data_IF_435884867237
#
_entry.id   IF_435884867237
#
_cell.length_a   1.000
_cell.length_b   1.000
_cell.length_c   1.000
_cell.angle_alpha   90.00
_cell.angle_beta   90.00
_cell.angle_gamma   90.00
#
_symmetry.space_group_name_H-M   'P 1'
#
loop_
_entity.id
_entity.type
_entity.pdbx_description
1 polymer ?
#
# COMPACT_ATOMS: atom_id res chain seq x y z
N UNK A 1 -17.69 -13.07 -20.55
CA UNK A 1 -17.07 -11.83 -20.24
C UNK A 1 -18.40 -10.78 -19.63
N UNK A 2 -18.12 -10.63 -18.48
CA UNK A 2 -19.55 -10.10 -17.68
C UNK A 2 -19.09 -8.07 -18.17
N UNK A 3 -20.14 -7.67 -18.55
CA UNK A 3 -19.58 -5.82 -18.53
C UNK A 3 -18.79 -5.13 -17.28
N UNK A 4 -17.58 -5.07 -17.25
CA UNK A 4 -17.17 -4.30 -16.02
C UNK A 4 -18.67 -3.17 -15.60
N UNK A 5 -19.20 -2.96 -14.13
CA UNK A 5 -20.01 -2.10 -14.17
C UNK A 5 -19.55 -0.24 -14.01
N UNK A 6 -19.91 0.35 -14.45
CA UNK A 6 -19.38 1.66 -14.63
C UNK A 6 -18.62 2.21 -12.99
N UNK A 7 -19.44 1.71 -12.17
CA UNK A 7 -18.62 1.76 -11.14
C UNK A 7 -17.21 1.26 -11.06
N UNK A 8 -17.09 0.21 -10.94
CA UNK A 8 -15.59 -0.39 -11.18
C UNK A 8 -14.74 -0.13 -11.85
N UNK A 9 -14.88 0.04 -13.17
CA UNK A 9 -14.22 0.99 -13.95
C UNK A 9 -13.69 2.52 -13.26
N UNK A 10 -14.16 2.88 -12.64
CA UNK A 10 -14.09 4.53 -11.83
C UNK A 10 -12.55 3.85 -10.89
N UNK A 11 -13.00 2.76 -10.21
CA UNK A 11 -12.30 2.63 -9.03
C UNK A 11 -11.16 1.76 -9.69
N UNK A 12 -11.22 1.21 -10.60
CA UNK A 12 -9.13 0.82 -11.12
C UNK A 12 -8.80 2.01 -11.64
N UNK A 13 -9.72 2.86 -12.42
CA UNK A 13 -8.62 4.30 -13.06
C UNK A 13 -8.22 4.91 -11.54
N UNK A 14 -8.80 5.00 -10.50
CA UNK A 14 -8.47 5.64 -9.26
C UNK A 14 -7.38 5.08 -8.58
N UNK A 15 -7.41 3.71 -8.68
CA UNK A 15 -5.55 2.96 -8.53
C UNK A 15 -4.89 2.78 -9.23
N UNK A 16 -4.91 2.67 -10.14
CA UNK A 16 -3.91 3.11 -11.31
C UNK A 16 -3.56 4.69 -11.29
N UNK A 17 -4.23 5.47 -11.27
CA UNK A 17 -4.04 6.92 -11.00
C UNK A 17 -2.78 6.84 -9.54
N UNK A 18 -3.78 6.76 -8.68
CA UNK A 18 -2.77 6.54 -7.51
C UNK A 18 -1.45 5.73 -7.17
N UNK A 19 -1.44 4.68 -8.34
CA UNK A 19 -0.24 3.49 -8.39
C UNK A 19 0.83 3.83 -9.15
N UNK A 20 0.48 4.84 -9.96
CA UNK A 20 1.73 5.48 -11.11
C UNK A 20 2.56 6.72 -10.09
N UNK A 21 1.18 7.09 -9.55
CA UNK A 21 1.84 8.51 -8.70
C UNK A 21 2.80 8.18 -7.42
N UNK A 22 2.45 6.94 -6.63
CA UNK A 22 3.18 5.99 -5.94
C UNK A 22 4.73 5.38 -6.45
N UNK A 23 4.68 4.95 -7.54
CA UNK A 23 5.62 4.26 -8.39
C UNK A 23 6.71 5.75 -8.89
N UNK A 24 6.07 6.58 -9.45
CA UNK A 24 6.85 7.98 -9.47
C UNK A 24 7.30 8.33 -8.35
N UNK A 25 6.84 8.62 -7.34
CA UNK A 25 7.22 8.82 -5.67
C UNK A 25 8.32 8.17 -5.15
N UNK A 26 8.68 6.91 -5.49
CA UNK A 26 9.53 5.77 -5.51
C UNK A 26 10.78 5.96 -6.14
N UNK A 27 10.42 6.36 -7.16
CA UNK A 27 11.52 6.32 -8.14
C UNK A 27 12.19 7.57 -8.05
N UNK A 28 11.86 8.68 -7.99
CA UNK A 28 12.22 10.00 -6.91
C UNK A 28 12.78 9.48 -5.64
N UNK A 29 12.61 8.99 -5.03
CA UNK A 29 13.22 8.80 -3.33
C UNK A 29 14.23 7.60 -3.88
N UNK A 30 14.51 6.85 -4.82
CA UNK A 30 15.77 6.15 -5.58
C UNK A 30 16.64 7.46 -6.10
N UNK A 31 16.29 8.06 -6.94
CA UNK A 31 17.04 8.73 -7.41
C UNK A 31 17.37 9.97 -6.60
N UNK A 32 16.68 10.28 -5.31
CA UNK A 32 17.59 11.25 -4.61
C UNK A 32 18.20 10.53 -3.60
N UNK A 33 18.46 9.19 -3.33
CA UNK A 33 19.52 8.32 -2.70
C UNK A 33 20.52 8.01 -3.41
N UNK A 34 20.55 8.14 -5.01
CA UNK A 34 21.66 7.85 -6.09
C UNK A 34 22.53 9.34 -5.97
N UNK A 35 21.61 10.84 -5.84
CA UNK A 35 22.36 11.79 -5.98
C UNK A 35 22.97 11.77 -5.02
N UNK A 36 22.82 11.69 -3.75
CA UNK A 36 23.30 11.37 -2.53
C UNK A 36 24.37 10.51 -2.25
N UNK A 37 24.55 9.37 -2.86
CA UNK A 37 25.61 8.69 -2.86
C UNK A 37 25.79 7.89 -1.97
N UNK A 38 24.37 6.92 -1.26
CA UNK A 38 24.91 6.73 0.36
C UNK A 38 24.48 4.98 0.01
N UNK A 39 24.83 4.78 0.95
CA UNK A 39 24.90 3.46 1.40
C UNK A 39 23.33 3.25 1.79
N UNK A 40 22.60 1.59 1.20
CA UNK A 40 21.62 1.38 1.37
C UNK A 40 21.43 1.21 2.70
N UNK A 41 20.85 1.91 3.01
CA UNK A 41 19.76 1.71 4.49
C UNK A 41 18.35 1.42 4.70
N UNK A 42 18.45 0.42 6.28
CA UNK A 42 17.03 -0.19 6.63
C UNK A 42 15.50 0.71 5.61
N UNK A 43 15.69 2.13 5.53
CA UNK A 43 14.62 2.71 5.19
C UNK A 43 14.32 2.40 4.05
N UNK A 44 15.41 2.42 3.12
CA UNK A 44 15.24 1.75 1.91
C UNK A 44 14.32 0.17 1.27
N UNK A 45 14.86 -0.44 2.03
CA UNK A 45 14.80 -2.03 2.13
C UNK A 45 13.10 -1.76 2.67
N UNK A 46 12.67 -0.89 3.87
CA UNK A 46 11.07 -1.08 3.88
C UNK A 46 10.54 -0.09 2.72
N UNK A 47 11.10 0.43 2.19
CA UNK A 47 10.50 1.43 1.10
C UNK A 47 9.83 0.63 0.06
N UNK A 48 10.86 -0.27 -0.24
CA UNK A 48 10.51 -1.85 -1.17
C UNK A 48 9.72 -2.11 -0.91
N UNK A 49 9.75 -3.29 0.52
CA UNK A 49 8.72 -3.64 0.60
C UNK A 49 8.02 -3.25 0.59
N UNK A 50 7.77 -1.97 0.96
CA UNK A 50 5.88 -1.53 1.08
C UNK A 50 5.49 -1.21 -0.13
N UNK A 51 6.70 -1.24 -1.63
CA UNK A 51 5.73 -0.98 -2.93
C UNK A 51 5.16 -2.37 -3.09
N UNK A 52 6.52 -3.49 -3.00
CA UNK A 52 5.46 -4.84 -3.28
C UNK A 52 4.19 -5.31 -2.08
N UNK A 53 3.91 -4.49 -0.99
CA UNK A 53 2.64 -4.47 -0.24
C UNK A 53 1.87 -3.98 -1.52
N UNK A 54 2.25 -2.85 -1.62
CA UNK A 54 1.27 -2.32 -2.61
C UNK A 54 0.74 -2.67 -4.00
N UNK A 55 2.03 -3.53 -4.97
CA UNK A 55 1.65 -4.53 -6.12
C UNK A 55 0.36 -5.46 -5.65
N UNK A 56 0.57 -6.03 -4.44
CA UNK A 56 -0.07 -7.37 -4.14
C UNK A 56 -1.64 -7.00 -3.95
N UNK A 57 -1.48 -6.01 -2.78
CA UNK A 57 -3.13 -4.97 -2.78
C UNK A 57 -3.73 -5.07 -4.28
N UNK A 58 -3.02 -4.03 -5.36
CA UNK A 58 -3.73 -3.75 -6.53
C UNK A 58 -3.98 -4.79 -7.16
N UNK A 59 -3.21 -6.45 -7.62
CA UNK A 59 -3.91 -7.56 -7.67
C UNK A 59 -4.73 -8.41 -7.02
N UNK A 60 -4.79 -7.97 -5.83
CA UNK A 60 -6.10 -8.65 -4.92
C UNK A 60 -7.25 -7.82 -5.36
N UNK A 61 -7.34 -6.38 -5.84
CA UNK A 61 -8.29 -5.73 -5.86
C UNK A 61 -8.61 -5.82 -7.31
N UNK A 62 -7.55 -6.00 -8.12
CA UNK A 62 -7.96 -6.03 -9.82
C UNK A 62 -8.80 -7.43 -9.87
N UNK A 63 -8.34 -8.50 -9.58
CA UNK A 63 -8.68 -10.15 -9.30
C UNK A 63 -10.57 -9.76 -8.60
N UNK A 64 -10.16 -9.16 -7.36
CA UNK A 64 -11.75 -8.91 -6.32
C UNK A 64 -12.51 -8.39 -7.57
N UNK A 65 -12.35 -7.39 -8.56
CA UNK A 65 -13.10 -6.92 -9.49
C UNK A 65 -13.93 -7.50 -10.23
N UNK A 66 -12.53 -7.96 -11.25
CA UNK A 66 -12.85 -8.95 -12.11
C UNK A 66 -14.00 -10.48 -12.35
N UNK A 67 -13.23 -11.06 -11.04
CA UNK A 67 -14.29 -12.35 -10.56
C UNK A 67 -15.97 -11.91 -10.41
N UNK A 68 -16.16 -10.58 -9.83
CA UNK A 68 -17.45 -10.36 -8.59
C UNK A 68 -17.96 -9.08 -9.39
N UNK A 69 -17.65 -8.42 -9.90
CA UNK A 69 -18.58 -7.15 -10.39
C UNK A 69 -18.66 -6.19 -9.53
N UNK A 70 -17.80 -5.74 -8.75
CA UNK A 70 -17.41 -4.16 -7.34
C UNK A 70 -19.13 -3.77 -7.93
N UNK A 71 -19.94 -3.67 -7.74
CA UNK A 71 -21.16 -2.80 -7.83
C UNK A 71 -22.64 -3.60 -7.56
N UNK A 72 -23.02 -5.19 -7.78
CA UNK A 72 -24.32 -5.77 -7.57
C UNK A 72 -24.72 -5.79 -6.26
N UNK A 73 -25.79 -5.33 -6.16
CA UNK A 73 -26.22 -5.94 -4.58
C UNK A 73 -25.81 -7.53 -3.85
N UNK A 74 -25.75 -7.41 -2.84
CA UNK A 74 -25.30 -8.90 -1.91
C UNK A 74 -26.53 -10.00 -2.31
N UNK A 75 -27.78 -9.05 -2.66
CA UNK A 75 -29.12 -10.27 -2.44
C UNK A 75 -28.94 -11.34 -3.99
N UNK A 76 -28.46 -10.79 -4.96
CA UNK A 76 -28.33 -11.47 -6.12
C UNK A 76 -26.79 -12.48 -6.06
N UNK A 77 -26.26 -12.64 -5.20
CA UNK A 77 -24.95 -13.82 -5.17
C UNK A 77 -25.00 -14.25 -4.85
N UNK A 78 -24.64 -15.98 -5.54
CA UNK A 78 -24.53 -17.39 -4.69
C UNK A 78 -23.70 -17.25 -3.87
N UNK A 79 -24.18 -18.03 -2.77
CA UNK A 79 -23.25 -18.13 -1.61
C UNK A 79 -21.96 -18.60 -1.87
N UNK A 80 -21.58 -19.18 -2.58
CA UNK A 80 -20.17 -19.80 -3.10
C UNK A 80 -19.52 -18.90 -3.50
N UNK A 81 -20.30 -17.87 -4.65
CA UNK A 81 -19.71 -16.22 -4.61
C UNK A 81 -19.78 -15.33 -3.29
N UNK A 82 -20.08 -15.78 -2.17
CA UNK A 82 -19.81 -14.30 -1.07
C UNK A 82 -18.91 -15.55 -0.28
N UNK A 83 -18.26 -16.29 -0.14
CA UNK A 83 -16.74 -16.77 0.85
C UNK A 83 -15.96 -16.35 0.20
N UNK A 84 -15.43 -16.24 -0.86
CA UNK A 84 -14.45 -16.40 -2.03
C UNK A 84 -14.25 -14.95 -1.60
N UNK A 85 -15.01 -13.74 -1.70
CA UNK A 85 -14.97 -11.98 -1.59
C UNK A 85 -14.54 -12.21 -0.26
N UNK A 86 -15.12 -12.47 0.69
CA UNK A 86 -14.75 -12.61 2.20
C UNK A 86 -13.08 -13.03 2.21
N UNK A 87 -12.84 -14.22 1.58
CA UNK A 87 -11.35 -14.43 2.05
C UNK A 87 -10.46 -13.49 0.69
N UNK A 88 -11.02 -12.87 -0.07
CA UNK A 88 -9.89 -11.81 -1.10
C UNK A 88 -10.47 -10.58 -0.12
N UNK A 89 -11.11 -10.09 0.41
CA UNK A 89 -11.12 -9.03 1.49
C UNK A 89 -10.18 -9.05 2.75
N UNK A 90 -10.28 -10.36 3.25
CA UNK A 90 -9.55 -10.40 4.63
C UNK A 90 -7.99 -10.89 3.94
N UNK A 91 -7.58 -11.33 2.81
CA UNK A 91 -5.68 -11.25 2.32
C UNK A 91 -5.99 -9.58 2.23
N UNK A 92 -6.84 -8.82 1.35
CA UNK A 92 -6.56 -7.58 0.88
C UNK A 92 -5.86 -6.59 2.44
N UNK A 93 -6.90 -6.83 3.67
CA UNK A 93 -6.30 -6.17 4.75
C UNK A 93 -5.42 -6.42 5.04
N UNK A 94 -4.95 -7.15 5.09
CA UNK A 94 -3.18 -7.59 5.66
C UNK A 94 -2.23 -7.15 4.52
N UNK A 95 -2.13 -7.25 3.63
CA UNK A 95 -1.32 -6.17 2.62
C UNK A 95 -1.73 -4.77 2.96
N UNK A 96 -2.88 -4.12 3.03
CA UNK A 96 -2.97 -2.87 3.23
C UNK A 96 -2.15 -2.19 4.22
N UNK A 97 -2.47 -2.80 5.62
CA UNK A 97 -1.92 -2.50 6.70
C UNK A 97 -0.21 -3.04 6.90
N UNK A 98 0.07 -4.17 5.92
CA UNK A 98 1.42 -4.47 6.23
C UNK A 98 2.53 -2.96 5.48
N UNK A 99 1.36 -3.03 4.17
CA UNK A 99 2.30 -1.73 3.38
C UNK A 99 1.94 -0.16 3.72
N UNK A 100 0.85 -0.27 4.54
CA UNK A 100 0.28 1.73 5.32
C UNK A 100 1.42 1.61 6.18
N UNK A 101 1.83 0.33 7.17
CA UNK A 101 2.91 0.47 8.48
C UNK A 101 4.34 0.59 8.13
N UNK A 102 4.34 -0.31 6.99
CA UNK A 102 5.79 -0.50 6.44
C UNK A 102 6.35 1.12 5.72
N UNK A 103 5.51 2.31 5.02
CA UNK A 103 5.50 3.14 4.05
C UNK A 103 5.84 4.50 5.02
N UNK A 104 4.69 4.03 6.45
CA UNK A 104 4.87 5.01 7.70
C UNK A 104 6.20 4.76 8.47
N UNK A 105 7.02 3.85 8.52
CA UNK A 105 8.36 3.81 8.78
C UNK A 105 9.04 3.95 8.15
N UNK A 106 9.31 3.73 6.71
CA UNK A 106 10.26 4.43 5.96
C UNK A 106 10.21 5.78 5.97
N UNK A 107 9.07 6.76 6.08
CA UNK A 107 8.99 8.07 6.08
C UNK A 107 9.76 8.58 7.35
N UNK A 108 9.30 7.67 8.54
CA UNK A 108 9.54 8.27 9.77
C UNK A 108 11.30 7.96 10.35
N UNK A 109 11.63 7.14 9.59
CA UNK A 109 12.94 7.16 9.68
C UNK A 109 14.09 7.81 8.60
N UNK A 110 13.68 8.05 7.44
CA UNK A 110 13.71 9.07 6.62
C UNK A 110 14.48 10.47 7.18
N UNK A 111 13.32 11.09 8.17
CA UNK A 111 13.23 12.00 8.85
C UNK A 111 13.71 12.29 9.96
N UNK A 112 13.92 11.10 10.78
CA UNK A 112 15.40 11.06 11.80
C UNK A 112 16.14 11.17 11.63
N UNK A 113 16.84 10.61 10.10
CA UNK A 113 18.11 10.72 9.31
C UNK A 113 18.19 12.45 8.74
N UNK A 114 17.53 12.89 8.21
CA UNK A 114 17.34 14.81 8.49
C UNK A 114 17.48 15.03 9.36
N UNK A 115 16.93 15.28 10.20
CA UNK A 115 16.37 15.98 11.44
C UNK A 115 17.28 15.03 12.70
N UNK A 116 18.65 15.15 12.74
CA UNK A 116 19.30 14.99 13.97
C UNK A 116 19.16 15.09 15.31
N UNK A 117 17.83 16.01 15.62
CA UNK A 117 17.90 16.93 16.69
C UNK A 117 16.67 16.10 17.87
N UNK A 118 17.90 16.28 19.01
CA UNK A 118 17.38 15.05 19.89
C UNK A 118 15.61 15.30 20.15
N UNK A 119 14.95 16.33 20.20
CA UNK A 119 13.54 16.41 20.59
C UNK A 119 12.70 15.71 19.66
N UNK A 120 12.98 15.79 18.73
CA UNK A 120 12.44 14.87 16.78
C UNK A 120 12.96 13.80 17.17
N UNK A 121 13.92 12.76 17.40
CA UNK A 121 14.70 11.69 17.36
C UNK A 121 13.92 10.98 18.40
N UNK A 122 13.43 11.33 19.97
CA UNK A 122 12.23 10.83 20.64
C UNK A 122 10.59 10.92 20.30
N UNK A 123 10.15 11.36 19.46
CA UNK A 123 8.96 12.01 19.07
C UNK A 123 8.82 10.68 18.08
N UNK A 124 9.72 10.40 17.37
CA UNK A 124 9.81 9.65 15.87
C UNK A 124 9.78 8.28 16.68
N UNK A 125 10.83 8.02 17.81
CA UNK A 125 10.66 6.96 18.04
C UNK A 125 9.58 6.48 18.86
N UNK A 126 8.56 6.99 19.58
CA UNK A 126 7.24 7.01 20.05
C UNK A 126 6.61 6.42 18.81
N UNK A 127 6.57 7.58 17.89
CA UNK A 127 5.62 6.87 16.87
C UNK A 127 5.69 5.82 15.91
N UNK A 128 7.19 5.38 15.90
CA UNK A 128 7.85 4.01 15.70
C UNK A 128 6.93 2.74 16.59
N UNK A 129 7.54 2.85 17.70
CA UNK A 129 6.80 1.87 18.49
C UNK A 129 5.44 1.66 18.81
N UNK A 130 4.46 3.01 18.32
CA UNK A 130 2.77 2.76 18.47
C UNK A 130 2.63 2.25 17.05
N UNK A 131 3.38 2.41 15.81
CA UNK A 131 2.81 1.92 14.22
C UNK A 131 3.41 0.74 14.82
N UNK A 132 4.23 0.09 15.48
CA UNK A 132 4.94 -1.57 15.74
C UNK A 132 3.50 -2.22 16.43
N UNK A 133 3.04 -1.54 17.29
CA UNK A 133 1.54 -2.52 18.19
C UNK A 133 0.65 -2.18 17.64
N UNK A 134 0.00 -1.70 16.81
CA UNK A 134 -1.19 -1.43 15.98
C UNK A 134 -1.11 -2.69 14.13
#
# INVERSE_FOLDING_TARGET
MAAVTASAAKFIAYEVVFFTLAVSAVILRFLSLRIRRRAIRAHDVLCIVSLLCLVGYGVDITVGAVERGVGIHTNELTFTKIVTVLKVFLASEFFWSTGVTCFRLSILLLYVEIFQTPKFYRAAMMTIALISVY
#
